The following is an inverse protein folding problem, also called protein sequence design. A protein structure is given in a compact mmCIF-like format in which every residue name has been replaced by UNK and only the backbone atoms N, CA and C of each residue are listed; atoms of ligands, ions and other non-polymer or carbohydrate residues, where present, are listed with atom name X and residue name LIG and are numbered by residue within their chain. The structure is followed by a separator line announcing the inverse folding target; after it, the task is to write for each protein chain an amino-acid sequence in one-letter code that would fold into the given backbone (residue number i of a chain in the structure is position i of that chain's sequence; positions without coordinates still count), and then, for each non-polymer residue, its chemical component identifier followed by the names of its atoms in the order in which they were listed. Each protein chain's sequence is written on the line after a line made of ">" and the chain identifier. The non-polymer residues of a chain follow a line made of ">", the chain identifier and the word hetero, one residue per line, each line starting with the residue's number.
data_IF_507946247370
#
_entry.id   IF_507946247370
#
_cell.length_a   1.000
_cell.length_b   1.000
_cell.length_c   1.000
_cell.angle_alpha   90.00
_cell.angle_beta   90.00
_cell.angle_gamma   90.00
#
_symmetry.space_group_name_H-M   'P 1'
#
loop_
_entity.id
_entity.type
_entity.pdbx_description
1 polymer ?
#
# COMPACT_ATOMS: atom_id res chain seq x y z
N UNK A 1 -16.30 18.11 -7.47
CA UNK A 1 -15.51 18.63 -6.44
C UNK A 1 -14.98 18.34 -5.41
N UNK A 2 -14.73 17.28 -4.88
CA UNK A 2 -14.18 17.59 -3.55
C UNK A 2 -13.10 18.11 -3.04
N UNK A 3 -13.44 19.16 -2.51
CA UNK A 3 -12.01 19.79 -1.79
C UNK A 3 -11.53 19.17 -1.02
N UNK A 4 -10.39 18.45 -1.06
CA UNK A 4 -9.49 17.84 0.13
C UNK A 4 -8.97 18.58 0.66
N UNK A 5 -9.03 18.91 2.34
CA UNK A 5 -9.02 20.18 2.82
C UNK A 5 -7.48 19.88 3.14
N UNK A 6 -6.27 20.52 2.73
CA UNK A 6 -4.83 20.11 2.90
C UNK A 6 -3.77 20.16 4.32
N UNK A 7 -4.95 20.73 5.08
CA UNK A 7 -4.58 20.35 6.74
C UNK A 7 -4.30 19.05 7.01
N UNK A 8 -3.68 18.43 6.79
CA UNK A 8 -3.08 16.91 7.71
C UNK A 8 -1.51 17.63 8.00
N UNK A 9 -1.73 18.26 9.10
CA UNK A 9 -0.39 18.51 9.90
C UNK A 9 -0.86 17.10 11.04
N UNK A 10 0.00 16.37 10.75
CA UNK A 10 0.23 15.31 12.16
C UNK A 10 1.94 16.03 12.02
N UNK A 11 2.08 16.99 13.50
CA UNK A 11 3.39 16.93 13.45
C UNK A 11 4.28 15.45 14.18
N UNK A 12 5.16 15.11 13.38
CA UNK A 12 5.85 13.45 13.98
C UNK A 12 6.80 13.96 14.76
N UNK A 13 6.95 13.49 15.99
CA UNK A 13 7.96 13.71 17.10
C UNK A 13 9.34 13.15 15.55
N UNK A 14 10.56 13.96 15.41
CA UNK A 14 11.96 13.80 15.10
C UNK A 14 12.11 12.12 15.88
N UNK A 15 12.48 10.68 14.39
CA UNK A 15 12.99 10.09 14.34
C UNK A 15 14.28 9.89 14.63
N UNK A 16 15.22 9.19 15.31
CA UNK A 16 16.38 9.25 15.13
C UNK A 16 17.33 7.75 14.48
N UNK A 17 16.30 7.33 14.09
CA UNK A 17 16.06 5.90 13.13
C UNK A 17 15.72 5.77 12.25
N UNK A 18 15.90 4.96 10.84
CA UNK A 18 15.37 4.98 9.89
C UNK A 18 14.39 3.08 10.36
N UNK A 19 13.34 3.36 9.83
CA UNK A 19 12.12 2.43 9.86
C UNK A 19 11.54 1.86 8.87
N UNK A 20 12.04 0.84 8.72
CA UNK A 20 11.33 -0.21 7.43
C UNK A 20 9.65 -0.37 7.69
N UNK A 21 9.01 -0.07 6.86
CA UNK A 21 7.73 -0.51 6.76
C UNK A 21 7.36 -1.70 5.88
N UNK A 22 6.63 -2.45 6.29
CA UNK A 22 5.96 -3.67 5.19
C UNK A 22 4.95 -3.88 5.15
N UNK A 23 4.15 -4.01 3.58
CA UNK A 23 2.83 -3.61 3.49
C UNK A 23 2.42 -5.20 2.77
N UNK A 24 1.47 -5.82 2.95
CA UNK A 24 1.06 -6.96 2.38
C UNK A 24 -0.39 -6.35 1.14
N UNK A 25 -0.64 -6.30 0.42
CA UNK A 25 -1.73 -6.36 -0.34
C UNK A 25 -2.23 -7.50 -1.07
N UNK A 26 -3.63 -8.34 -0.94
CA UNK A 26 -4.04 -9.38 -1.90
C UNK A 26 -5.11 -8.54 -2.13
N UNK A 27 -5.39 -9.12 -4.01
CA UNK A 27 -6.03 -8.35 -4.54
C UNK A 27 -6.62 -9.58 -5.64
N UNK A 28 -7.90 -9.98 -6.26
CA UNK A 28 -8.43 -10.38 -6.68
C UNK A 28 -8.57 -10.30 -8.61
N UNK A 29 -7.76 -10.89 -9.43
CA UNK A 29 -8.63 -10.52 -10.85
C UNK A 29 -9.64 -10.54 -11.39
N UNK A 30 -10.57 -9.84 -11.76
CA UNK A 30 -11.97 -10.43 -12.55
C UNK A 30 -11.58 -11.06 -13.30
N UNK A 31 -12.66 -11.32 -13.91
CA UNK A 31 -12.91 -12.56 -14.77
C UNK A 31 -12.32 -12.03 -16.24
N UNK A 32 -11.75 -12.70 -17.02
CA UNK A 32 -11.01 -12.29 -18.05
C UNK A 32 -10.22 -11.43 -17.93
N UNK A 33 -9.58 -10.89 -16.80
CA UNK A 33 -8.97 -9.94 -16.35
C UNK A 33 -7.39 -10.97 -15.98
N UNK A 34 -5.91 -10.18 -16.72
CA UNK A 34 -4.59 -10.83 -16.58
C UNK A 34 -3.97 -10.18 -15.33
N UNK A 35 -2.76 -10.75 -15.27
CA UNK A 35 -1.68 -9.51 -14.32
C UNK A 35 -1.40 -8.54 -14.79
N UNK A 36 -1.33 -8.44 -17.04
CA UNK A 36 -0.45 -7.60 -17.18
C UNK A 36 -1.27 -6.60 -17.57
N UNK A 37 -2.62 -6.76 -17.66
CA UNK A 37 -3.79 -5.80 -17.30
C UNK A 37 -3.88 -5.06 -15.35
N UNK A 38 -3.84 -6.06 -14.55
CA UNK A 38 -3.39 -5.65 -13.12
C UNK A 38 -2.14 -4.29 -13.38
N UNK A 39 -0.97 -5.17 -13.70
CA UNK A 39 0.27 -4.06 -14.16
C UNK A 39 0.10 -2.92 -14.51
N UNK A 40 -0.57 -2.95 -15.53
CA UNK A 40 -0.95 -1.86 -15.89
C UNK A 40 -1.68 -0.47 -15.68
N UNK A 41 -2.48 -1.13 -14.90
CA UNK A 41 -3.62 -0.38 -14.03
C UNK A 41 -2.84 -0.22 -12.52
N UNK A 42 -2.32 -0.55 -12.54
CA UNK A 42 -1.48 -0.26 -11.02
C UNK A 42 0.12 0.23 -11.00
N UNK A 43 0.66 0.30 -12.26
CA UNK A 43 1.45 1.22 -12.07
C UNK A 43 1.71 2.15 -11.78
N UNK A 44 2.72 2.97 -10.72
CA UNK A 44 3.11 3.52 -10.32
C UNK A 44 4.00 4.72 -10.93
N UNK A 45 3.50 6.10 -11.21
CA UNK A 45 3.28 7.16 -12.52
C UNK A 45 4.76 8.24 -11.67
N UNK A 46 4.86 8.12 -10.07
CA UNK A 46 5.75 8.86 -9.14
C UNK A 46 6.44 7.86 -8.20
N UNK A 47 7.42 8.23 -8.02
CA UNK A 47 8.23 7.00 -6.87
C UNK A 47 7.91 7.56 -5.54
N UNK A 48 8.20 7.00 -4.15
CA UNK A 48 8.09 6.96 -2.96
C UNK A 48 9.09 8.03 -2.54
N UNK A 49 10.03 8.41 -2.80
CA UNK A 49 11.17 9.07 -3.11
C UNK A 49 11.99 8.50 -1.45
N UNK A 50 11.94 7.99 -1.12
CA UNK A 50 12.72 6.61 -0.48
C UNK A 50 12.79 5.31 -0.87
N UNK A 51 13.65 4.92 -0.49
CA UNK A 51 14.37 3.47 -0.75
C UNK A 51 12.63 2.56 -0.82
N UNK A 52 12.37 1.81 -1.68
CA UNK A 52 10.97 1.08 -2.02
C UNK A 52 11.07 -0.04 -2.90
N UNK A 53 11.11 -1.47 -2.14
CA UNK A 53 10.86 -2.26 -2.95
C UNK A 53 9.15 -2.67 -3.13
N UNK A 54 8.88 -3.29 -4.57
CA UNK A 54 7.69 -4.36 -4.24
C UNK A 54 8.00 -5.27 -5.31
N UNK A 55 6.68 -6.52 -4.64
CA UNK A 55 7.39 -7.82 -5.19
C UNK A 55 5.82 -8.13 -5.51
N UNK A 56 5.36 -8.38 -6.62
CA UNK A 56 4.08 -9.48 -7.02
C UNK A 56 4.10 -10.16 -7.65
N UNK A 57 3.32 -11.64 -6.75
CA UNK A 57 3.27 -12.79 -6.61
C UNK A 57 2.09 -13.54 -7.46
N UNK A 58 1.76 -13.90 -8.12
CA UNK A 58 0.58 -14.96 -8.27
C UNK A 58 0.27 -16.04 -7.00
N UNK A 59 -0.78 -16.40 -7.07
CA UNK A 59 -0.90 -17.29 -5.87
C UNK A 59 -0.99 -18.59 -6.52
N UNK A 60 -0.17 -19.34 -5.81
CA UNK A 60 -0.09 -20.86 -7.07
C UNK A 60 -1.37 -21.45 -6.51
N UNK A 61 -2.57 -21.38 -6.10
CA UNK A 61 -3.63 -22.11 -5.41
C UNK A 61 -4.44 -21.61 -6.44
N UNK A 62 -4.46 -20.14 -6.82
CA UNK A 62 -5.70 -19.20 -7.48
C UNK A 62 -4.76 -17.94 -8.45
N UNK A 63 -4.96 -18.54 -9.91
CA UNK A 63 -3.90 -17.51 -10.43
C UNK A 63 -4.88 -16.19 -10.91
N UNK A 64 -5.97 -15.94 -10.17
CA UNK A 64 -6.62 -14.84 -9.89
C UNK A 64 -6.47 -14.13 -8.56
N UNK A 65 -5.63 -14.73 -7.81
CA UNK A 65 -4.94 -13.83 -6.78
C UNK A 65 -3.71 -13.26 -7.20
N UNK A 66 -3.51 -11.56 -6.72
CA UNK A 66 -1.69 -11.47 -6.98
C UNK A 66 -2.09 -10.99 -5.53
N UNK A 67 -0.58 -11.70 -5.02
CA UNK A 67 -0.39 -10.60 -3.78
C UNK A 67 1.08 -9.53 -4.02
N UNK A 68 0.56 -8.61 -3.40
CA UNK A 68 1.90 -7.36 -3.37
C UNK A 68 2.14 -7.25 -2.28
N UNK A 69 3.85 -7.42 -2.22
CA UNK A 69 4.48 -7.66 -1.02
C UNK A 69 5.60 -5.77 -1.13
N UNK A 70 5.14 -5.08 -0.49
CA UNK A 70 6.07 -3.39 -0.34
C UNK A 70 7.15 -3.79 1.00
N UNK A 71 8.40 -2.79 0.22
CA UNK A 71 8.79 -2.82 1.32
C UNK A 71 9.47 -1.22 1.40
N UNK A 72 9.47 -0.37 2.68
CA UNK A 72 9.71 0.83 2.46
C UNK A 72 10.19 1.45 3.20
N UNK A 73 11.99 1.59 3.60
CA UNK A 73 12.74 1.99 4.46
C UNK A 73 12.20 3.99 4.58
N UNK A 74 11.57 4.04 5.45
CA UNK A 74 11.35 5.35 6.20
C UNK A 74 12.36 6.10 6.45
N UNK A 75 13.21 7.07 5.81
CA UNK A 75 14.51 7.66 6.93
C UNK A 75 14.17 8.16 8.12
N UNK A 76 14.82 8.83 8.86
CA UNK A 76 14.46 9.61 10.23
C UNK A 76 13.74 10.80 10.10
N UNK A 77 14.14 12.23 8.51
CA UNK A 77 13.60 12.93 8.47
C UNK A 77 12.54 13.14 7.60
N UNK A 78 11.84 11.57 6.92
CA UNK A 78 10.59 11.83 6.24
C UNK A 78 9.40 11.60 7.02
N UNK A 79 8.14 11.76 6.55
CA UNK A 79 7.05 12.21 7.34
C UNK A 79 6.71 10.82 6.50
N UNK A 80 5.70 9.80 7.03
CA UNK A 80 5.31 8.53 6.52
C UNK A 80 4.33 8.83 6.10
N UNK A 81 3.46 9.99 6.44
CA UNK A 81 1.93 10.30 5.40
C UNK A 81 2.43 11.03 4.17
N UNK A 82 3.66 11.99 4.14
CA UNK A 82 3.44 11.96 2.69
C UNK A 82 3.98 10.71 1.36
N UNK A 83 4.62 9.77 1.93
CA UNK A 83 4.69 8.21 1.70
C UNK A 83 2.74 7.53 0.83
N UNK A 84 2.14 7.75 2.12
CA UNK A 84 1.27 7.42 2.31
C UNK A 84 0.07 8.40 1.07
N UNK A 85 0.37 9.53 1.12
CA UNK A 85 -0.02 10.64 0.52
C UNK A 85 0.30 10.28 -1.26
N UNK A 86 0.92 9.76 -2.03
CA UNK A 86 1.46 9.50 -2.96
C UNK A 86 0.46 8.29 -3.33
N UNK A 87 1.12 6.93 -3.12
CA UNK A 87 0.27 6.31 -3.06
C UNK A 87 -1.35 6.54 -3.18
N UNK A 88 -1.77 7.20 -2.28
CA UNK A 88 -3.32 7.54 -2.32
C UNK A 88 -3.85 8.46 -3.48
N UNK A 89 -2.81 9.59 -3.69
CA UNK A 89 -2.90 9.99 -5.47
C UNK A 89 -2.81 9.11 -6.14
N UNK A 90 -1.73 8.46 -6.48
CA UNK A 90 -1.97 7.34 -7.45
C UNK A 90 -3.04 6.52 -7.44
N UNK A 91 -3.63 6.01 -6.75
CA UNK A 91 -4.80 5.24 -6.67
C UNK A 91 -6.13 6.16 -7.25
N UNK A 92 -6.32 7.33 -6.36
CA UNK A 92 -7.42 8.23 -7.46
C UNK A 92 -7.24 8.61 -8.29
N UNK A 93 -5.92 8.86 -9.48
CA UNK A 93 -5.64 8.94 -10.43
C UNK A 93 -5.58 7.64 -11.44
N UNK A 94 -5.34 6.64 -10.74
CA UNK A 94 -5.16 5.24 -11.65
C UNK A 94 -6.01 4.08 -10.89
N UNK A 95 -7.77 4.30 -10.87
CA UNK A 95 -8.22 3.21 -10.15
C UNK A 95 -8.29 2.23 -10.58
N UNK A 96 -8.16 1.38 -9.87
CA UNK A 96 -8.21 -0.44 -10.01
C UNK A 96 -9.29 -0.96 -10.31
N UNK A 97 -10.87 -0.44 -10.78
CA UNK A 97 -12.55 -0.87 -10.18
C UNK A 97 -12.42 -1.72 -11.72
N UNK A 98 -11.85 -1.45 -12.91
CA UNK A 98 -11.94 -2.13 -14.01
C UNK A 98 -11.48 -3.57 -13.93
N UNK A 99 -10.17 -2.99 -13.23
CA UNK A 99 -9.75 -4.73 -13.44
C UNK A 99 -9.46 -6.00 -12.32
N UNK A 100 -9.70 -5.56 -10.80
CA UNK A 100 -9.70 -6.22 -9.40
C UNK A 100 -11.07 -6.22 -9.17
N UNK A 101 -11.58 -7.13 -8.44
CA UNK A 101 -12.76 -7.51 -7.42
C UNK A 101 -12.63 -6.02 -6.47
N UNK A 102 -13.95 -5.76 -5.78
CA UNK A 102 -13.63 -5.15 -4.54
C UNK A 102 -12.94 -5.19 -3.14
N UNK A 103 -12.70 -6.68 -2.76
CA UNK A 103 -12.62 -7.45 -1.87
C UNK A 103 -11.26 -6.90 -2.12
N UNK A 104 -9.90 -6.35 -0.93
CA UNK A 104 -8.79 -6.46 -0.84
C UNK A 104 -7.99 -6.63 0.75
N UNK A 105 -7.50 -7.53 0.48
CA UNK A 105 -6.82 -7.60 1.82
C UNK A 105 -5.55 -6.65 2.04
N UNK A 106 -5.28 -6.15 3.37
CA UNK A 106 -4.29 -5.28 3.42
C UNK A 106 -4.27 -5.60 4.78
N UNK A 107 -2.45 -5.91 5.36
CA UNK A 107 -1.68 -5.90 6.34
C UNK A 107 -0.44 -5.04 6.35
N UNK A 108 -0.04 -4.47 7.18
CA UNK A 108 0.68 -3.49 7.81
C UNK A 108 1.42 -3.55 8.90
N UNK A 109 2.80 -3.73 8.67
CA UNK A 109 3.83 -4.21 9.48
C UNK A 109 5.12 -2.92 9.86
N UNK A 110 5.51 -3.18 11.28
CA UNK A 110 7.28 -2.28 11.12
C UNK A 110 8.33 -3.60 11.46
N UNK A 111 8.97 -3.71 10.63
CA UNK A 111 10.16 -4.94 10.39
C UNK A 111 10.48 -4.67 11.92
N UNK A 112 11.04 -5.31 12.49
CA UNK A 112 11.33 -5.63 14.16
C UNK A 112 12.67 -6.30 13.94
N UNK A 113 12.47 -7.32 12.93
CA UNK A 113 14.29 -8.25 12.56
C UNK A 113 14.30 -8.64 11.26
N UNK A 114 15.51 -8.55 10.49
CA UNK A 114 15.83 -9.03 9.58
C UNK A 114 16.98 -10.65 9.73
N UNK A 115 16.28 -12.04 9.58
CA UNK A 115 17.25 -13.12 9.21
C UNK A 115 17.70 -13.00 7.67
N UNK A 116 18.67 -13.69 7.30
CA UNK A 116 19.31 -14.16 6.62
C UNK A 116 19.40 -15.84 6.96
N UNK A 117 18.91 -16.52 6.33
CA UNK A 117 18.47 -17.84 5.98
C UNK A 117 19.45 -18.62 5.10
N UNK A 118 20.12 -17.84 4.30
CA UNK A 118 21.20 -18.19 3.26
C UNK A 118 21.73 -18.90 3.24
N UNK A 119 23.08 -19.32 4.37
CA UNK A 119 23.91 -20.13 4.90
C UNK A 119 23.44 -21.47 4.77
N UNK A 120 24.30 -22.06 4.50
CA UNK A 120 23.91 -24.02 4.30
C UNK A 120 24.72 -24.34 5.47
N UNK A 121 25.12 -23.78 6.71
CA UNK A 121 25.23 -24.13 8.23
C UNK A 121 24.20 -23.66 8.93
N UNK A 122 24.86 -24.17 10.47
CA UNK A 122 23.99 -24.36 11.64
C UNK A 122 24.27 -22.61 11.46
N UNK A 123 22.83 -22.36 12.51
CA UNK A 123 22.44 -20.73 12.67
C UNK A 123 22.66 -20.33 14.22
N UNK A 124 23.70 -19.45 14.73
CA UNK A 124 22.49 -18.93 15.60
C UNK A 124 21.65 -18.05 16.42
N UNK A 125 20.86 -18.58 17.15
CA UNK A 125 19.54 -17.12 17.54
C UNK A 125 20.59 -16.06 17.90
N UNK A 126 19.76 -14.78 17.03
CA UNK A 126 20.08 -13.37 17.50
C UNK A 126 18.52 -12.75 17.90
N UNK A 127 18.74 -12.14 18.64
CA UNK A 127 17.72 -11.26 19.37
C UNK A 127 17.22 -10.34 18.44
N UNK A 128 16.00 -9.90 18.31
CA UNK A 128 15.14 -9.07 17.06
C UNK A 128 15.82 -7.91 17.46
N UNK A 129 15.95 -6.93 16.24
CA UNK A 129 16.59 -5.81 16.70
C UNK A 129 14.88 -4.66 16.64
N UNK A 130 14.44 -4.23 17.66
CA UNK A 130 12.99 -3.18 17.33
C UNK A 130 13.46 -1.86 16.50
N UNK A 131 13.68 -2.01 15.63
CA UNK A 131 13.74 -0.30 14.73
C UNK A 131 12.31 0.44 14.13
N UNK A 132 11.83 0.98 15.51
CA UNK A 132 10.27 1.56 15.59
C UNK A 132 9.61 1.88 16.79
N UNK A 133 9.21 2.76 17.39
CA UNK A 133 8.34 3.39 18.18
C UNK A 133 7.06 3.12 18.24
N UNK A 134 5.95 2.57 19.37
CA UNK A 134 4.78 1.75 19.08
C UNK A 134 3.85 3.17 18.45
N UNK A 135 4.15 4.92 18.85
CA UNK A 135 3.28 5.53 18.44
C UNK A 135 3.32 5.87 17.19
N UNK A 136 4.53 5.59 16.59
CA UNK A 136 4.64 5.67 14.57
C UNK A 136 3.66 5.02 14.34
N UNK A 137 3.39 4.19 14.81
CA UNK A 137 2.75 2.61 14.09
C UNK A 137 1.09 2.76 13.92
N UNK A 138 0.79 3.70 15.36
CA UNK A 138 -0.36 4.18 15.75
C UNK A 138 -1.13 5.30 14.49
N UNK A 139 0.05 6.42 14.37
CA UNK A 139 -0.26 7.58 13.45
C UNK A 139 -0.67 6.64 11.89
N UNK A 140 0.51 5.60 11.80
CA UNK A 140 0.56 5.11 10.26
C UNK A 140 -0.77 4.47 10.02
N UNK A 141 -1.66 3.62 10.47
CA UNK A 141 -2.63 2.98 10.92
C UNK A 141 -3.88 3.38 10.85
N UNK A 142 -3.55 5.00 11.47
CA UNK A 142 -5.18 6.16 11.26
C UNK A 142 -4.79 6.44 10.06
N UNK A 143 -4.00 6.87 9.34
CA UNK A 143 -3.47 7.06 8.05
C UNK A 143 -3.91 6.30 7.03
N UNK A 144 -3.71 5.41 7.10
CA UNK A 144 -3.92 4.12 6.04
C UNK A 144 -5.52 3.83 6.14
N UNK A 145 -5.99 3.98 7.17
CA UNK A 145 -8.07 3.83 7.56
C UNK A 145 -8.44 4.91 6.93
N UNK A 146 -7.76 5.91 6.87
CA UNK A 146 -8.46 7.47 6.20
C UNK A 146 -8.31 7.23 4.94
N UNK A 147 -7.05 7.06 3.90
CA UNK A 147 -6.67 6.77 2.74
C UNK A 147 -8.04 5.62 2.10
N UNK A 148 -7.91 4.01 2.86
CA UNK A 148 -8.50 3.23 2.54
C UNK A 148 -9.82 4.02 2.03
N UNK A 149 -11.15 4.87 3.17
CA UNK A 149 -12.03 5.31 3.12
C UNK A 149 -12.06 6.53 2.18
N UNK A 150 -11.08 7.34 1.64
CA UNK A 150 -11.24 8.00 0.68
C UNK A 150 -10.99 7.23 -0.67
N UNK A 151 -10.54 6.45 -1.17
CA UNK A 151 -10.23 5.60 -2.24
C UNK A 151 -11.68 4.89 -2.43
N UNK A 152 -12.13 4.13 -1.28
CA UNK A 152 -13.55 3.43 -1.29
C UNK A 152 -14.57 4.33 -1.80
N UNK A 153 -14.67 5.69 -1.12
CA UNK A 153 -15.52 6.81 -1.65
C UNK A 153 -15.41 7.51 -3.05
N UNK A 154 -14.41 7.65 -3.61
CA UNK A 154 -14.24 7.96 -4.62
C UNK A 154 -14.46 6.44 -5.81
N UNK A 155 -14.38 4.97 -5.45
CA UNK A 155 -14.41 3.87 -6.76
C UNK A 155 -15.81 4.15 -6.56
N UNK A 156 -16.93 4.15 -5.21
CA UNK A 156 -18.13 4.44 -5.52
C UNK A 156 -18.91 5.57 -6.37
N UNK A 157 -18.14 6.30 -6.09
CA UNK A 157 -18.56 7.54 -6.86
C UNK A 157 -18.62 7.80 -8.31
N UNK A 158 -17.06 6.73 -8.85
CA UNK A 158 -17.51 6.36 -10.57
C UNK A 158 -18.21 5.24 -10.92
N UNK A 159 -18.93 4.45 -10.24
CA UNK A 159 -19.80 3.37 -9.88
C UNK A 159 -21.43 4.10 -10.19
N UNK A 160 -21.29 4.47 -9.37
CA UNK A 160 -22.51 5.94 -9.80
C UNK A 160 -22.43 6.58 -10.89
N UNK A 161 -21.46 7.49 -11.04
CA UNK A 161 -21.57 7.59 -12.45
C UNK A 161 -21.64 7.55 -13.67
N UNK A 162 -20.87 5.65 -13.87
CA UNK A 162 -21.01 5.09 -14.99
C UNK A 162 -22.11 4.23 -14.91
N UNK A 163 -23.21 4.04 -13.95
CA UNK A 163 -24.56 3.58 -13.83
C UNK A 163 -25.36 4.22 -14.68
N UNK A 164 -25.18 5.66 -14.20
CA UNK A 164 -26.03 6.97 -14.14
C UNK A 164 -25.96 7.30 -16.25
N UNK A 165 -24.83 6.86 -16.73
CA UNK A 165 -24.45 7.24 -17.92
C UNK A 165 -25.48 6.10 -18.49
N UNK A 166 -24.71 4.82 -18.50
CA UNK A 166 -25.80 3.80 -19.03
C UNK A 166 -27.14 3.56 -19.08
N UNK A 167 -28.28 4.17 -18.48
CA UNK A 167 -29.39 4.43 -18.20
C UNK A 167 -29.93 5.57 -19.14
N UNK A 168 -28.59 6.71 -19.79
CA UNK A 168 -29.21 7.44 -20.54
C UNK A 168 -28.99 7.10 -22.00
N UNK A 169 -28.13 6.00 -22.37
CA UNK A 169 -28.39 5.47 -23.85
C UNK A 169 -29.27 4.39 -24.01
#
# INVERSE_FOLDING_TARGET
>A
MLKISENFEVTLEQRDEEMMVISILTRRLKRGKTYEDFRKAWYHTAGFGTPSKLYSAINAFDQREIIVVGLVNIQPEQNPMDILRIDVKERLNHPLEAVIEPEIGRTFGIVVSEDDFSPASEMEFKPASINGKETDFKEIAQGLVMARKLISHAAAERDRARKARAKRN
#
